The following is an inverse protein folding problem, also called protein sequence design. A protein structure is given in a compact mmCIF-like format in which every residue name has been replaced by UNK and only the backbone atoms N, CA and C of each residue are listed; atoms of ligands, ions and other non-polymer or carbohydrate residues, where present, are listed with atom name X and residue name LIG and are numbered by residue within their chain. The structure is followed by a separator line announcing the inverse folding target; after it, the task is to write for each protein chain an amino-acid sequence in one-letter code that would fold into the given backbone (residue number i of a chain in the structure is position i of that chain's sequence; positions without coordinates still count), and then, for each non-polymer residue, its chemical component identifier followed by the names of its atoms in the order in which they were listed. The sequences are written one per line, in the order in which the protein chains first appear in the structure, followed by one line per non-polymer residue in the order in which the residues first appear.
data_IF_647866119533
#
_entry.id   IF_647866119533
#
_cell.length_a   1.000
_cell.length_b   1.000
_cell.length_c   1.000
_cell.angle_alpha   90.00
_cell.angle_beta   90.00
_cell.angle_gamma   90.00
#
_symmetry.space_group_name_H-M   'P 1'
#
loop_
_entity.id
_entity.type
_entity.pdbx_description
1 polymer ?
#
# COMPACT_ATOMS: atom_id res chain seq x y z
N UNK A 1 -31.42 1.53 -2.19
CA UNK A 1 -30.65 0.59 -1.54
C UNK A 1 -29.58 0.72 -0.07
N UNK A 2 -29.95 0.68 0.51
CA UNK A 2 -29.51 0.49 1.99
C UNK A 2 -30.31 -0.63 3.07
N UNK A 3 -29.83 -1.83 2.18
CA UNK A 3 -30.17 -3.18 3.22
C UNK A 3 -28.83 -3.41 3.42
N UNK A 4 -28.29 -4.23 4.62
CA UNK A 4 -27.67 -5.11 5.41
C UNK A 4 -26.03 -4.58 5.85
N UNK A 5 -26.36 -3.91 7.04
CA UNK A 5 -24.88 -4.57 7.38
C UNK A 5 -25.17 -4.61 8.99
N UNK A 6 -26.17 -5.71 9.31
CA UNK A 6 -26.35 -5.63 10.93
C UNK A 6 -25.39 -6.31 11.84
N UNK A 7 -23.79 -6.50 11.68
CA UNK A 7 -23.36 -7.31 12.65
C UNK A 7 -22.66 -6.53 14.06
N UNK A 8 -22.60 -7.12 15.47
CA UNK A 8 -22.78 -6.73 16.75
C UNK A 8 -20.93 -6.09 16.70
N UNK A 9 -20.86 -5.21 17.25
CA UNK A 9 -20.29 -4.87 18.46
C UNK A 9 -20.67 -4.22 19.64
N UNK A 10 -20.79 -4.45 20.46
CA UNK A 10 -21.35 -4.30 22.24
C UNK A 10 -20.09 -3.87 22.61
N UNK A 11 -19.07 -2.56 22.46
CA UNK A 11 -18.15 -2.21 23.21
C UNK A 11 -18.86 -0.82 24.28
N UNK A 12 -19.20 -1.96 25.57
CA UNK A 12 -19.45 -1.49 26.61
C UNK A 12 -18.57 0.45 26.99
N UNK A 13 -19.68 1.44 26.53
CA UNK A 13 -19.22 2.88 26.57
C UNK A 13 -19.22 2.84 28.35
N UNK A 14 -17.48 2.90 28.93
CA UNK A 14 -17.74 3.70 30.07
C UNK A 14 -17.65 5.06 29.95
N UNK A 15 -18.85 5.72 29.85
CA UNK A 15 -18.60 7.10 29.84
C UNK A 15 -18.28 7.96 30.83
N UNK A 16 -16.43 8.18 30.71
CA UNK A 16 -15.81 9.17 31.50
C UNK A 16 -16.79 10.30 30.58
N UNK A 17 -17.99 10.43 31.95
CA UNK A 17 -18.50 12.27 31.91
C UNK A 17 -17.14 13.05 32.68
N UNK A 18 -17.14 13.78 31.47
CA UNK A 18 -15.83 14.94 31.93
C UNK A 18 -17.22 15.98 32.51
N UNK A 19 -17.12 15.99 33.84
CA UNK A 19 -17.51 17.01 35.06
C UNK A 19 -17.44 18.17 34.62
N UNK A 20 -18.65 18.97 34.06
CA UNK A 20 -18.74 20.26 33.68
C UNK A 20 -18.64 20.75 35.15
N UNK A 21 -17.57 21.74 35.87
CA UNK A 21 -18.08 22.51 36.54
C UNK A 21 -19.18 23.69 36.71
N UNK A 22 -20.29 23.28 37.40
CA UNK A 22 -21.71 23.95 37.56
C UNK A 22 -21.14 25.80 37.21
N UNK A 23 -21.05 25.95 36.18
CA UNK A 23 -21.12 27.75 36.18
C UNK A 23 -22.43 27.89 35.17
N UNK A 24 -23.37 28.47 35.88
CA UNK A 24 -24.78 29.07 35.21
C UNK A 24 -25.78 28.09 34.48
N UNK A 25 -26.86 28.32 34.80
CA UNK A 25 -27.88 28.05 34.31
C UNK A 25 -28.58 27.85 32.49
N UNK A 26 -27.51 28.75 31.99
CA UNK A 26 -27.53 29.26 30.73
C UNK A 26 -26.41 28.77 30.01
N UNK A 27 -25.28 27.66 30.37
CA UNK A 27 -24.44 26.80 29.33
C UNK A 27 -25.04 25.54 28.74
N UNK A 28 -26.20 25.82 27.95
CA UNK A 28 -26.92 24.78 27.45
C UNK A 28 -26.59 23.57 26.26
N UNK A 29 -25.98 24.32 25.97
CA UNK A 29 -25.17 23.67 24.23
C UNK A 29 -23.61 23.38 24.77
N UNK A 30 -23.11 23.07 25.89
CA UNK A 30 -21.61 22.99 26.16
C UNK A 30 -21.60 21.34 25.58
N UNK A 31 -22.31 20.67 25.63
CA UNK A 31 -21.87 18.98 25.51
C UNK A 31 -21.82 18.84 23.95
N UNK A 32 -22.61 19.86 22.93
CA UNK A 32 -22.74 19.50 21.62
C UNK A 32 -21.05 20.46 21.49
N UNK A 33 -21.19 21.94 21.83
CA UNK A 33 -19.72 22.30 21.80
C UNK A 33 -18.84 21.60 21.94
N UNK A 34 -18.48 20.67 22.95
CA UNK A 34 -17.00 19.67 22.93
C UNK A 34 -17.24 19.15 22.36
N UNK A 35 -18.34 18.36 21.55
CA UNK A 35 -18.45 16.94 20.33
C UNK A 35 -18.33 17.79 19.21
N UNK A 36 -18.30 18.94 18.85
CA UNK A 36 -17.97 19.58 17.67
C UNK A 36 -16.52 20.32 17.13
N UNK A 37 -15.89 20.84 18.63
CA UNK A 37 -14.40 21.16 19.06
C UNK A 37 -13.99 19.90 18.43
N UNK A 38 -14.12 18.47 19.40
CA UNK A 38 -13.37 17.61 19.28
C UNK A 38 -13.05 16.85 17.86
N UNK A 39 -14.33 17.09 17.33
CA UNK A 39 -14.41 16.93 15.39
C UNK A 39 -13.76 18.16 15.22
N UNK A 40 -13.40 19.26 14.94
CA UNK A 40 -12.88 20.51 14.28
C UNK A 40 -11.36 20.22 14.79
N UNK A 41 -10.97 19.93 16.07
CA UNK A 41 -9.72 19.89 16.35
C UNK A 41 -9.16 18.64 15.60
N UNK A 42 -9.80 17.98 15.10
CA UNK A 42 -8.94 16.84 14.28
C UNK A 42 -7.95 17.55 13.25
N UNK A 43 -8.31 18.43 12.64
CA UNK A 43 -8.31 18.97 11.29
C UNK A 43 -6.68 19.81 12.02
N UNK A 44 -6.14 19.81 13.02
CA UNK A 44 -5.00 20.49 13.95
C UNK A 44 -4.49 19.78 14.52
N UNK A 45 -4.85 18.54 14.79
CA UNK A 45 -3.85 17.42 15.45
C UNK A 45 -3.05 16.95 14.24
N UNK A 46 -2.02 16.88 14.70
CA UNK A 46 -0.58 15.92 13.87
C UNK A 46 -1.01 14.96 13.28
N UNK A 47 -0.94 14.49 12.07
CA UNK A 47 -1.16 12.78 11.45
C UNK A 47 -0.07 12.03 12.07
N UNK A 48 0.26 10.84 12.69
CA UNK A 48 1.46 10.13 13.14
C UNK A 48 0.95 8.88 13.28
N UNK A 49 2.42 8.28 13.16
CA UNK A 49 2.14 6.82 13.42
C UNK A 49 1.93 5.82 12.20
N UNK A 50 1.99 6.65 11.04
CA UNK A 50 1.39 5.69 9.99
C UNK A 50 2.92 5.58 9.76
N UNK A 51 2.89 4.08 8.82
CA UNK A 51 4.25 3.25 8.54
C UNK A 51 4.58 4.31 7.18
N UNK A 52 6.14 3.91 7.38
CA UNK A 52 6.81 4.84 6.05
C UNK A 52 6.27 3.54 4.70
N UNK A 53 6.32 4.06 3.71
CA UNK A 53 5.81 3.42 2.22
C UNK A 53 6.44 2.42 1.97
N UNK A 54 7.93 2.53 1.93
CA UNK A 54 8.81 1.52 1.27
C UNK A 54 9.41 0.49 2.08
N UNK A 55 9.40 -0.38 1.39
CA UNK A 55 9.81 -1.83 2.09
C UNK A 55 11.57 -1.67 2.34
N UNK A 56 12.25 -2.12 3.16
CA UNK A 56 13.45 -2.33 3.40
C UNK A 56 14.15 -3.21 2.17
N UNK A 57 15.67 -2.01 1.93
CA UNK A 57 16.01 -2.98 0.77
C UNK A 57 17.18 -3.97 1.31
N UNK A 58 17.36 -4.76 2.68
CA UNK A 58 18.52 -4.64 2.67
C UNK A 58 18.63 -5.96 2.84
N UNK A 59 17.71 -6.88 2.81
CA UNK A 59 17.40 -8.24 2.55
C UNK A 59 17.28 -8.70 1.46
N UNK A 60 16.66 -7.64 0.18
CA UNK A 60 16.27 -7.79 -1.15
C UNK A 60 18.02 -7.88 -1.52
N UNK A 61 18.80 -6.54 -0.99
CA UNK A 61 20.14 -6.78 -1.73
C UNK A 61 21.13 -7.87 -0.93
N UNK A 62 20.98 -8.39 0.04
CA UNK A 62 21.20 -9.48 0.09
C UNK A 62 21.07 -10.75 -0.57
N UNK A 63 19.96 -11.00 -0.64
CA UNK A 63 19.44 -12.02 -1.64
C UNK A 63 19.87 -11.87 -3.14
N UNK A 64 20.07 -10.68 -3.86
CA UNK A 64 20.27 -10.34 -5.40
C UNK A 64 22.25 -10.23 -4.81
N UNK A 65 22.97 -10.41 -3.96
CA UNK A 65 24.25 -10.72 -3.87
C UNK A 65 24.69 -11.70 -3.98
N UNK A 66 24.21 -12.77 -3.33
CA UNK A 66 23.89 -14.21 -3.25
C UNK A 66 24.02 -14.65 -4.64
N UNK A 67 22.89 -14.18 -5.47
CA UNK A 67 22.10 -14.53 -6.77
C UNK A 67 23.75 -14.27 -7.45
N UNK A 68 24.17 -13.31 -7.56
CA UNK A 68 25.16 -13.26 -8.32
C UNK A 68 26.41 -13.09 -7.97
N UNK A 69 27.00 -13.96 -6.97
CA UNK A 69 27.98 -14.87 -6.18
C UNK A 69 28.02 -16.33 -6.76
N UNK A 70 26.75 -16.91 -6.61
CA UNK A 70 26.32 -18.07 -7.68
C UNK A 70 26.51 -18.11 -8.80
N UNK A 71 26.02 -17.25 -9.60
CA UNK A 71 26.08 -17.48 -11.22
C UNK A 71 27.15 -17.14 -11.64
N UNK A 72 26.96 -17.62 -13.09
CA UNK A 72 27.88 -18.20 -13.99
C UNK A 72 29.50 -17.39 -14.11
N UNK A 73 30.28 -18.02 -13.59
CA UNK A 73 31.66 -17.16 -13.71
C UNK A 73 31.97 -16.12 -15.25
N UNK A 74 31.47 -16.68 -16.16
CA UNK A 74 31.82 -15.66 -17.66
C UNK A 74 30.94 -14.87 -17.94
N UNK A 75 30.09 -15.33 -17.37
CA UNK A 75 28.50 -14.05 -17.21
C UNK A 75 28.93 -13.16 -16.01
N UNK A 76 28.94 -13.34 -14.89
CA UNK A 76 29.39 -12.17 -13.57
C UNK A 76 30.72 -11.65 -14.35
N UNK A 77 32.00 -11.71 -14.70
CA UNK A 77 32.92 -11.40 -14.98
C UNK A 77 32.98 -9.95 -16.14
N UNK A 78 31.57 -9.72 -16.71
CA UNK A 78 31.00 -8.71 -17.11
C UNK A 78 30.97 -7.37 -16.40
N UNK A 79 30.61 -7.23 -15.15
CA UNK A 79 29.81 -6.61 -14.18
C UNK A 79 31.72 -6.41 -13.65
N UNK A 80 31.14 -4.77 -12.49
CA UNK A 80 32.43 -4.10 -11.85
C UNK A 80 32.17 -5.40 -10.37
N UNK A 81 33.26 -4.99 -9.67
CA UNK A 81 33.08 -5.83 -8.10
C UNK A 81 33.37 -4.39 -7.28
N UNK A 82 33.69 -3.40 -7.56
CA UNK A 82 33.82 -2.10 -7.24
C UNK A 82 33.14 -1.18 -7.69
N UNK A 83 33.09 0.20 -6.88
CA UNK A 83 32.57 1.36 -7.24
C UNK A 83 33.34 1.91 -8.13
N UNK A 84 34.46 2.12 -7.69
CA UNK A 84 35.61 2.51 -8.75
C UNK A 84 36.06 2.06 -10.02
N UNK A 85 35.59 0.82 -10.21
CA UNK A 85 35.63 -0.14 -11.93
C UNK A 85 33.95 0.16 -12.28
N UNK A 86 33.10 0.49 -11.52
CA UNK A 86 31.81 0.73 -12.07
C UNK A 86 31.93 1.18 -14.13
N UNK A 87 31.06 0.68 -14.30
CA UNK A 87 30.70 1.38 -15.94
C UNK A 87 29.81 2.18 -16.22
N UNK A 88 29.06 3.10 -16.94
CA UNK A 88 28.30 4.10 -16.69
C UNK A 88 27.36 3.60 -17.85
N UNK A 89 27.91 2.10 -18.67
CA UNK A 89 26.27 1.79 -19.74
C UNK A 89 27.00 0.50 -19.76
N UNK A 90 25.86 -0.12 -20.43
CA UNK A 90 25.54 -1.58 -20.90
C UNK A 90 26.17 -1.95 -22.33
N UNK A 91 27.64 -2.92 -21.72
CA UNK A 91 28.58 -2.61 -22.92
C UNK A 91 27.71 -3.82 -24.06
N UNK A 92 26.85 -4.63 -23.73
CA UNK A 92 26.11 -5.72 -24.76
C UNK A 92 24.77 -5.39 -24.66
N UNK A 93 24.07 -4.40 -24.56
CA UNK A 93 22.98 -4.09 -24.61
C UNK A 93 22.83 -3.75 -26.68
N UNK A 94 22.96 -4.22 -27.12
CA UNK A 94 22.84 -3.52 -28.76
C UNK A 94 21.49 -3.27 -29.39
N UNK A 95 20.77 -4.66 -28.79
CA UNK A 95 19.27 -4.25 -29.90
C UNK A 95 18.15 -3.10 -29.35
N UNK A 96 17.92 -2.23 -30.97
CA UNK A 96 17.31 -1.01 -30.49
C UNK A 96 16.01 -0.98 -29.78
N UNK A 97 14.97 -2.53 -30.05
CA UNK A 97 13.67 -2.58 -29.32
C UNK A 97 14.09 -2.83 -28.03
N UNK A 98 14.84 -3.08 -26.89
CA UNK A 98 14.94 -3.84 -25.42
C UNK A 98 15.59 -2.77 -24.92
N UNK A 99 16.82 -2.05 -25.86
CA UNK A 99 17.82 -1.13 -25.27
C UNK A 99 18.10 -0.36 -23.84
N UNK A 100 16.96 -0.03 -23.58
CA UNK A 100 16.29 0.73 -22.43
C UNK A 100 16.09 -0.12 -21.22
N UNK A 101 15.42 -1.05 -21.69
CA UNK A 101 15.43 -2.21 -20.03
C UNK A 101 16.41 -3.02 -19.96
N UNK A 102 17.04 -3.23 -21.26
CA UNK A 102 18.47 -3.92 -20.83
C UNK A 102 19.62 -3.32 -20.32
N UNK A 103 19.65 -1.98 -20.18
CA UNK A 103 20.55 -0.89 -20.18
C UNK A 103 20.25 -0.59 -18.04
N UNK A 104 19.28 -0.86 -17.95
CA UNK A 104 18.76 -0.31 -16.95
C UNK A 104 18.79 -1.61 -15.68
N UNK A 105 18.44 -3.00 -16.25
CA UNK A 105 18.58 -3.95 -15.62
C UNK A 105 20.06 -4.55 -15.50
N UNK A 106 20.93 -4.06 -16.64
CA UNK A 106 22.14 -4.40 -16.90
C UNK A 106 23.20 -3.49 -15.41
N UNK A 107 22.67 -2.41 -15.33
CA UNK A 107 23.41 -1.44 -14.19
C UNK A 107 23.16 -2.04 -12.70
N UNK A 108 21.07 -2.77 -12.99
CA UNK A 108 20.67 -3.38 -11.34
C UNK A 108 21.74 -4.67 -11.25
N UNK A 109 21.84 -5.46 -12.07
CA UNK A 109 23.23 -6.68 -11.77
C UNK A 109 24.80 -5.94 -11.56
N UNK A 110 24.78 -5.08 -12.13
CA UNK A 110 26.32 -4.23 -11.85
C UNK A 110 26.59 -4.05 -9.96
N UNK A 111 25.44 -3.00 -9.99
CA UNK A 111 25.66 -2.46 -8.55
C UNK A 111 25.06 -3.64 -7.62
N UNK A 112 24.18 -4.98 -8.12
CA UNK A 112 24.09 -6.25 -6.75
C UNK A 112 25.63 -6.96 -6.96
N UNK A 113 26.48 -6.74 -7.90
CA UNK A 113 27.85 -7.06 -7.91
C UNK A 113 28.42 -6.25 -6.81
N UNK A 114 28.77 -4.83 -7.69
CA UNK A 114 29.27 -4.27 -6.30
C UNK A 114 29.37 -4.37 -5.42
N UNK A 115 27.51 -4.42 -5.10
CA UNK A 115 27.40 -4.71 -3.40
C UNK A 115 27.92 -6.52 -3.12
N UNK A 116 27.93 -7.04 -4.03
CA UNK A 116 28.27 -8.78 -3.24
C UNK A 116 29.51 -8.97 -2.97
N UNK A 117 30.37 -7.94 -3.76
CA UNK A 117 32.10 -8.21 -3.12
C UNK A 117 32.39 -7.52 -2.47
N UNK A 118 31.94 -5.61 -2.75
CA UNK A 118 32.52 -4.47 -2.14
C UNK A 118 31.67 -4.75 -0.90
N UNK A 119 30.98 -4.94 -0.49
CA UNK A 119 29.97 -4.59 0.95
C UNK A 119 28.96 -6.13 1.66
N UNK A 120 29.21 -6.92 1.02
CA UNK A 120 28.78 -8.28 1.48
C UNK A 120 29.68 -8.80 2.08
N UNK A 121 28.59 -8.75 3.79
CA UNK A 121 29.21 -9.82 4.92
C UNK A 121 29.65 -11.20 4.48
N UNK A 122 28.66 -11.60 4.09
CA UNK A 122 28.60 -13.12 3.93
C UNK A 122 29.45 -13.44 2.40
N UNK A 123 28.91 -12.96 1.65
CA UNK A 123 30.01 -13.11 0.46
C UNK A 123 30.96 -12.68 0.42
N UNK A 124 31.88 -11.81 0.98
CA UNK A 124 33.09 -11.54 1.05
C UNK A 124 34.30 -12.59 2.20
N UNK A 125 33.45 -13.42 3.06
CA UNK A 125 34.21 -13.92 3.77
C UNK A 125 33.55 -15.42 3.72
N UNK A 126 32.99 -15.67 2.61
CA UNK A 126 32.92 -17.30 2.31
C UNK A 126 32.98 -17.13 0.52
N UNK A 127 34.21 -17.40 0.42
CA UNK A 127 34.44 -17.52 -1.31
C UNK A 127 33.86 -19.12 -1.90
N UNK A 128 33.34 -19.32 -2.93
CA UNK A 128 33.28 -20.43 -3.82
C UNK A 128 33.86 -19.93 -5.04
N UNK A 129 35.01 -21.50 -5.32
CA UNK A 129 35.43 -21.60 -6.30
C UNK A 129 34.31 -21.95 -7.64
N UNK A 130 35.30 -21.38 -8.82
CA UNK A 130 34.49 -21.41 -9.84
C UNK A 130 34.36 -23.10 -10.64
N UNK A 131 35.45 -23.89 -10.07
CA UNK A 131 34.86 -25.54 -9.62
C UNK A 131 33.75 -25.73 -9.02
N UNK A 132 33.52 -24.86 -8.13
CA UNK A 132 32.52 -25.21 -7.46
C UNK A 132 30.74 -24.90 -8.10
N UNK A 133 31.00 -23.70 -8.28
CA UNK A 133 29.93 -23.09 -9.18
C UNK A 133 29.48 -23.85 -10.51
N UNK A 134 30.54 -24.21 -11.07
CA UNK A 134 30.40 -24.96 -12.23
C UNK A 134 30.23 -26.23 -12.54
N UNK A 135 30.17 -26.90 -11.22
CA UNK A 135 29.60 -28.38 -10.95
C UNK A 135 27.81 -28.78 -10.93
N UNK A 136 27.40 -29.58 -10.62
CA UNK A 136 25.91 -29.85 -11.32
C UNK A 136 25.28 -29.70 -9.59
N UNK A 137 26.02 -29.61 -8.28
CA UNK A 137 25.30 -29.02 -7.09
C UNK A 137 25.41 -27.22 -7.49
N UNK A 138 26.51 -26.81 -8.19
CA UNK A 138 26.61 -25.49 -8.13
C UNK A 138 25.68 -24.79 -9.04
N UNK A 139 25.83 -25.74 -10.28
CA UNK A 139 24.64 -24.66 -11.34
C UNK A 139 23.03 -25.22 -10.72
N UNK A 140 22.61 -26.14 -9.37
CA UNK A 140 21.55 -26.29 -9.39
C UNK A 140 21.07 -25.32 -8.39
N UNK A 141 22.45 -24.74 -7.62
CA UNK A 141 22.32 -23.75 -6.62
C UNK A 141 22.07 -22.48 -7.06
N UNK A 142 22.78 -22.37 -8.13
CA UNK A 142 22.45 -21.09 -9.01
C UNK A 142 20.95 -20.87 -9.88
N UNK A 143 20.48 -21.82 -9.78
CA UNK A 143 18.94 -22.05 -10.59
C UNK A 143 17.79 -21.77 -9.10
N UNK A 144 18.45 -22.35 -8.10
CA UNK A 144 17.70 -21.82 -7.27
C UNK A 144 17.96 -20.12 -6.66
N UNK A 145 19.04 -20.03 -6.38
CA UNK A 145 19.28 -18.55 -6.28
C UNK A 145 18.27 -17.38 -6.94
N UNK A 146 18.30 -18.31 -8.37
CA UNK A 146 17.82 -17.12 -9.17
C UNK A 146 16.37 -17.01 -8.96
N UNK A 147 15.85 -18.31 -9.02
CA UNK A 147 14.42 -18.47 -9.20
C UNK A 147 13.94 -17.61 -7.38
N UNK A 148 14.73 -18.00 -5.92
CA UNK A 148 14.23 -17.13 -5.04
C UNK A 148 14.55 -15.20 -5.10
N UNK A 149 15.21 -14.97 -5.90
CA UNK A 149 15.89 -13.49 -6.52
C UNK A 149 14.12 -13.19 -7.47
N UNK A 150 13.86 -13.85 -8.36
CA UNK A 150 12.56 -13.79 -9.05
C UNK A 150 11.26 -13.53 -7.97
N UNK A 151 10.91 -14.30 -7.03
CA UNK A 151 10.05 -14.46 -6.42
C UNK A 151 10.27 -13.41 -5.02
N UNK A 152 11.50 -12.83 -4.56
CA UNK A 152 11.13 -11.81 -4.27
C UNK A 152 11.08 -10.51 -4.97
N UNK A 153 11.42 -10.32 -6.22
CA UNK A 153 11.19 -8.67 -6.38
C UNK A 153 9.40 -8.82 -6.90
N UNK A 154 9.46 -10.06 -7.47
CA UNK A 154 7.49 -9.78 -7.56
C UNK A 154 7.15 -9.63 -6.21
N UNK A 155 7.28 -10.06 -5.13
CA UNK A 155 6.68 -9.63 -3.57
C UNK A 155 6.80 -8.15 -3.84
N UNK A 156 8.21 -7.62 -3.92
CA UNK A 156 8.37 -6.18 -4.03
C UNK A 156 7.53 -5.59 -4.76
N UNK A 157 7.30 -5.89 -6.01
CA UNK A 157 6.21 -5.32 -7.40
C UNK A 157 5.22 -5.31 -6.96
N UNK A 158 4.28 -6.18 -6.29
CA UNK A 158 3.19 -6.39 -6.15
C UNK A 158 3.06 -5.67 -4.76
N UNK A 159 3.56 -5.59 -3.71
CA UNK A 159 3.70 -4.59 -2.75
C UNK A 159 3.52 -2.98 -3.19
N UNK A 160 4.63 -2.72 -4.14
CA UNK A 160 4.73 -1.46 -4.41
C UNK A 160 3.67 -1.31 -5.71
N UNK A 161 3.07 -1.79 -5.85
CA UNK A 161 2.15 -1.81 -7.03
C UNK A 161 0.43 -1.45 -6.23
N UNK A 162 0.43 -2.36 -5.46
CA UNK A 162 -1.14 -2.47 -4.38
C UNK A 162 -1.28 -1.55 -3.06
N UNK A 163 -0.30 -1.59 -2.27
CA UNK A 163 0.13 -1.01 -1.14
C UNK A 163 0.81 -0.06 -0.57
N UNK A 164 1.43 0.26 -1.28
CA UNK A 164 2.50 1.17 -1.30
C UNK A 164 2.08 2.74 -1.53
N UNK A 165 0.93 2.50 -2.27
CA UNK A 165 0.14 3.98 -2.61
C UNK A 165 -0.86 4.49 -1.79
N UNK A 166 -1.16 3.47 -0.96
CA UNK A 166 -2.04 4.00 0.22
C UNK A 166 -0.86 4.50 1.45
N UNK A 167 -0.01 4.04 1.83
CA UNK A 167 0.75 4.98 2.60
C UNK A 167 1.19 6.35 1.67
N UNK A 168 2.08 6.27 0.34
CA UNK A 168 2.18 7.76 0.09
C UNK A 168 1.54 9.00 0.13
N UNK A 169 1.64 9.89 0.65
CA UNK A 169 1.40 11.30 1.25
C UNK A 169 -0.19 10.64 2.13
N UNK A 170 -0.02 9.91 2.64
CA UNK A 170 -1.31 9.20 3.61
C UNK A 170 -1.72 10.34 4.27
N UNK A 171 -0.44 10.65 5.27
CA UNK A 171 -0.26 11.59 6.10
C UNK A 171 -1.36 13.06 5.27
N UNK A 172 -0.16 13.84 4.28
CA UNK A 172 -1.33 14.64 3.61
C UNK A 172 -2.78 14.98 3.31
N UNK A 173 -2.85 13.47 2.65
CA UNK A 173 -4.54 13.45 2.00
C UNK A 173 -5.31 13.42 3.19
N UNK A 174 -5.31 12.48 4.22
CA UNK A 174 -5.90 12.74 5.36
C UNK A 174 -5.62 14.06 6.18
N UNK A 175 -4.86 14.88 6.27
CA UNK A 175 -4.81 15.85 6.72
C UNK A 175 -6.06 16.79 5.80
N UNK A 176 -5.43 16.62 4.61
CA UNK A 176 -6.56 17.59 3.49
C UNK A 176 -8.09 17.28 3.89
N UNK A 177 -8.30 15.95 3.90
CA UNK A 177 -10.10 15.75 3.96
C UNK A 177 -10.08 16.25 5.65
N UNK A 178 -9.31 16.13 6.59
CA UNK A 178 -9.99 16.89 7.77
C UNK A 178 -9.89 18.65 7.98
N UNK A 179 -9.27 19.27 7.21
CA UNK A 179 -9.53 20.34 6.81
C UNK A 179 -10.59 20.82 5.90
N UNK A 180 -10.86 19.98 5.14
CA UNK A 180 -11.88 20.49 4.39
C UNK A 180 -12.89 20.17 4.87
N UNK A 181 -13.15 18.38 5.69
CA UNK A 181 -14.22 18.38 6.85
C UNK A 181 -14.44 20.13 7.95
N UNK A 182 -13.36 20.26 8.58
CA UNK A 182 -13.88 21.31 9.67
C UNK A 182 -14.10 22.91 9.23
N UNK A 183 -13.21 23.26 7.91
CA UNK A 183 -13.32 24.56 7.92
C UNK A 183 -13.29 24.91 6.11
N UNK A 184 -13.63 23.52 5.31
CA UNK A 184 -14.03 23.73 4.07
C UNK A 184 -13.10 24.30 3.12
N UNK A 185 -11.99 24.16 3.55
CA UNK A 185 -10.89 25.45 3.12
C UNK A 185 -9.75 24.40 3.75
N UNK A 186 -8.12 24.65 2.83
CA UNK A 186 -7.22 24.38 3.53
C UNK A 186 -6.90 25.43 4.69
N UNK A 187 -6.34 25.17 5.58
CA UNK A 187 -5.76 26.17 6.64
C UNK A 187 -4.52 26.86 6.26
N UNK A 188 -3.84 26.53 5.60
CA UNK A 188 -2.51 27.25 4.79
C UNK A 188 -2.40 28.76 4.98
N UNK A 189 -1.91 29.32 5.43
CA UNK A 189 -1.60 30.77 5.83
C UNK A 189 -2.80 31.77 6.17
N UNK A 190 -4.23 30.78 6.69
CA UNK A 190 -5.31 31.39 7.47
C UNK A 190 -5.21 31.64 8.88
N UNK A 191 -5.75 32.55 9.60
CA UNK A 191 -5.70 32.76 10.77
C UNK A 191 -7.33 32.59 11.36
N UNK A 192 -7.47 32.56 12.91
CA UNK A 192 -8.61 32.11 13.75
C UNK A 192 -10.24 33.02 12.94
N UNK A 193 -10.11 34.05 12.41
CA UNK A 193 -10.95 35.31 11.48
C UNK A 193 -10.99 34.48 10.34
N UNK A 194 -10.20 33.41 9.25
CA UNK A 194 -10.70 33.47 7.98
C UNK A 194 -10.54 31.76 7.78
N UNK A 195 -10.40 31.03 8.82
CA UNK A 195 -10.04 29.09 8.28
C UNK A 195 -11.38 28.95 8.05
N UNK A 196 -12.64 29.39 9.08
CA UNK A 196 -13.44 28.92 8.35
C UNK A 196 -14.41 29.39 7.09
N UNK A 197 -15.00 28.65 6.31
CA UNK A 197 -15.83 28.97 5.38
C UNK A 197 -16.97 30.03 5.59
N UNK A 198 -17.18 30.91 4.43
CA UNK A 198 -19.16 31.41 5.29
C UNK A 198 -20.21 30.91 4.78
N UNK A 199 -21.05 30.92 5.54
CA UNK A 199 -22.18 30.18 5.41
C UNK A 199 -22.94 30.67 4.32
N UNK A 200 -24.14 30.23 4.01
CA UNK A 200 -24.81 30.47 3.12
C UNK A 200 -26.37 30.75 3.27
N UNK A 201 -27.02 32.02 2.69
CA UNK A 201 -28.31 32.26 3.32
C UNK A 201 -28.21 33.88 3.46
N UNK A 202 -29.50 34.42 3.99
CA UNK A 202 -29.55 35.55 3.86
C UNK A 202 -30.46 36.51 5.65
N UNK A 203 -30.40 35.28 6.25
CA UNK A 203 -30.45 35.30 7.50
C UNK A 203 -30.22 34.03 8.51
N UNK A 204 -30.18 34.13 10.03
CA UNK A 204 -29.79 33.12 10.88
C UNK A 204 -30.44 31.61 10.50
N UNK A 205 -32.08 31.91 10.47
CA UNK A 205 -32.88 30.69 9.85
C UNK A 205 -32.14 30.04 8.76
N UNK A 206 -31.67 30.97 7.62
CA UNK A 206 -30.99 30.02 6.44
C UNK A 206 -29.69 29.70 6.63
N UNK A 207 -29.36 30.08 7.28
CA UNK A 207 -27.06 29.87 7.40
C UNK A 207 -27.28 28.76 8.23
N UNK A 208 -28.15 28.89 9.36
CA UNK A 208 -28.12 27.85 10.53
C UNK A 208 -29.05 26.48 9.95
N UNK A 209 -29.50 26.30 8.96
CA UNK A 209 -30.04 25.04 8.37
C UNK A 209 -28.75 24.55 7.30
N UNK A 210 -29.57 23.33 6.73
CA UNK A 210 -28.91 22.90 5.82
C UNK A 210 -29.15 23.77 4.24
N UNK A 211 -28.38 23.91 3.34
CA UNK A 211 -27.19 23.09 3.24
C UNK A 211 -26.18 23.53 4.25
N UNK A 212 -26.11 24.65 4.86
CA UNK A 212 -25.12 26.03 5.59
C UNK A 212 -24.28 24.98 6.61
N UNK A 213 -25.13 24.36 7.37
CA UNK A 213 -24.71 24.03 8.31
C UNK A 213 -23.64 22.52 8.04
N UNK A 214 -24.67 21.69 6.95
CA UNK A 214 -23.98 20.67 6.34
C UNK A 214 -22.48 20.68 5.53
N UNK A 215 -21.92 22.09 5.84
CA UNK A 215 -20.55 21.70 4.60
C UNK A 215 -20.03 21.83 5.70
N UNK A 216 -19.44 22.47 6.98
CA UNK A 216 -18.38 22.21 7.86
C UNK A 216 -18.81 22.37 9.42
N UNK A 217 -18.18 21.88 10.16
CA UNK A 217 -18.65 21.80 11.66
C UNK A 217 -18.38 23.07 12.29
N UNK A 218 -17.19 23.99 11.97
CA UNK A 218 -17.15 25.15 12.32
C UNK A 218 -18.41 26.27 12.24
N UNK A 219 -19.51 25.86 11.60
CA UNK A 219 -20.28 26.78 10.59
C UNK A 219 -21.58 26.13 11.36
N UNK A 220 -21.74 24.97 12.04
CA UNK A 220 -22.52 24.41 12.68
C UNK A 220 -22.31 24.79 14.28
N UNK A 221 -21.05 24.96 14.61
CA UNK A 221 -20.71 25.24 15.94
C UNK A 221 -20.62 26.99 16.23
N UNK A 222 -20.47 27.49 14.80
CA UNK A 222 -21.40 29.04 14.88
C UNK A 222 -22.66 29.15 15.04
N UNK A 223 -23.42 28.89 14.78
CA UNK A 223 -24.90 28.11 14.71
C UNK A 223 -24.70 27.72 16.16
N UNK A 224 -23.76 26.87 16.69
CA UNK A 224 -24.15 26.20 18.22
C UNK A 224 -24.37 27.11 19.47
N UNK A 225 -23.15 28.08 19.38
CA UNK A 225 -22.47 28.96 20.30
C UNK A 225 -22.90 30.47 19.74
N UNK A 226 -23.56 30.93 19.00
CA UNK A 226 -23.75 32.48 18.87
C UNK A 226 -25.21 32.65 19.40
N UNK A 227 -24.70 33.88 19.86
CA UNK A 227 -26.23 34.80 20.68
C UNK A 227 -26.64 35.71 19.47
N UNK A 228 -28.05 35.99 19.49
CA UNK A 228 -28.02 36.79 18.35
C UNK A 228 -28.34 38.25 18.28
N UNK A 229 -27.48 39.32 18.17
CA UNK A 229 -27.00 40.45 18.62
C UNK A 229 -28.09 41.35 18.92
N UNK A 230 -29.34 41.08 18.32
CA UNK A 230 -30.38 42.02 18.66
C UNK A 230 -31.35 41.71 19.68
N UNK A 231 -31.28 40.17 19.76
CA UNK A 231 -32.60 39.49 20.89
C UNK A 231 -31.82 39.18 22.18
N UNK A 232 -30.72 38.84 22.20
CA UNK A 232 -30.23 37.50 22.58
C UNK A 232 -29.28 37.78 23.85
N UNK A 233 -29.85 37.93 25.05
CA UNK A 233 -28.47 37.65 26.20
C UNK A 233 -27.89 36.53 26.91
N UNK A 234 -28.27 35.13 26.62
CA UNK A 234 -27.75 34.11 27.35
C UNK A 234 -26.68 34.07 26.39
N UNK A 235 -25.69 33.22 27.50
CA UNK A 235 -24.55 32.81 27.19
C UNK A 235 -24.50 31.02 26.87
N UNK A 236 -24.93 30.83 25.61
CA UNK A 236 -25.57 29.75 25.46
C UNK A 236 -24.49 28.72 26.08
N UNK A 237 -23.10 28.51 25.25
CA UNK A 237 -22.27 28.26 25.59
C UNK A 237 -21.02 28.08 26.47
N UNK A 238 -21.82 29.41 27.12
CA UNK A 238 -20.96 29.71 28.63
C UNK A 238 -20.59 31.10 28.02
N UNK A 239 -20.11 31.84 29.61
CA UNK A 239 -20.00 33.35 29.43
C UNK A 239 -19.11 34.14 28.72
N UNK A 240 -17.86 33.55 29.02
CA UNK A 240 -16.91 34.10 28.46
C UNK A 240 -16.48 32.90 26.81
N UNK A 241 -17.50 32.78 25.93
CA UNK A 241 -17.33 31.84 25.05
C UNK A 241 -18.23 32.04 24.01
N UNK A 242 -19.64 32.36 24.04
CA UNK A 242 -20.33 32.89 23.30
C UNK A 242 -20.40 33.98 22.64
N UNK A 243 -19.69 34.18 21.27
CA UNK A 243 -19.69 35.34 20.15
C UNK A 243 -21.33 35.73 20.19
N UNK A 244 -21.10 36.99 19.63
CA UNK A 244 -22.37 37.78 19.50
C UNK A 244 -22.35 38.21 17.99
N UNK A 245 -23.54 37.78 17.35
CA UNK A 245 -23.36 37.83 15.60
C UNK A 245 -25.02 38.61 15.56
N UNK A 246 -25.06 39.40 14.16
CA UNK A 246 -26.23 40.12 14.13
C UNK A 246 -26.01 38.97 12.51
N UNK A 247 -27.52 37.98 12.36
CA UNK A 247 -26.99 37.14 11.32
C UNK A 247 -27.98 38.15 9.77
N UNK A 248 -26.89 39.21 9.47
CA UNK A 248 -27.37 39.74 8.38
C UNK A 248 -26.75 39.87 6.55
N UNK A 249 -25.36 39.48 7.43
CA UNK A 249 -24.63 38.54 6.52
C UNK A 249 -23.42 37.69 6.50
N UNK A 250 -23.58 36.77 5.77
CA UNK A 250 -22.57 35.67 5.56
C UNK A 250 -21.17 35.67 5.45
N UNK A 251 -20.97 36.78 5.33
CA UNK A 251 -19.00 37.42 5.33
C UNK A 251 -19.03 37.40 6.95
N UNK A 252 -19.96 37.64 7.69
CA UNK A 252 -19.17 38.17 8.76
C UNK A 252 -19.21 37.19 9.91
N UNK A 253 -20.03 35.85 9.35
CA UNK A 253 -20.39 34.77 10.47
C UNK A 253 -18.47 33.81 10.61
N UNK A 254 -17.74 34.11 9.87
CA UNK A 254 -16.17 33.75 9.90
C UNK A 254 -15.14 34.04 10.64
N UNK A 255 -15.25 35.00 11.13
CA UNK A 255 -14.81 36.44 11.66
C UNK A 255 -15.33 35.93 13.22
N UNK A 256 -16.73 35.60 13.43
CA UNK A 256 -16.67 35.26 15.14
C UNK A 256 -16.74 33.69 15.28
N UNK A 257 -15.77 32.70 14.52
CA UNK A 257 -15.12 31.72 14.81
C UNK A 257 -14.10 32.10 15.51
N UNK A 258 -13.26 33.04 15.39
CA UNK A 258 -12.03 33.51 16.31
C UNK A 258 -12.43 32.80 17.56
N UNK A 259 -13.23 33.22 18.38
CA UNK A 259 -13.56 33.12 19.52
C UNK A 259 -13.59 31.48 19.72
N UNK A 260 -14.33 31.09 18.96
CA UNK A 260 -14.65 29.52 19.47
C UNK A 260 -13.32 28.81 19.04
N UNK A 261 -12.43 29.24 18.36
CA UNK A 261 -11.06 28.53 18.05
C UNK A 261 -10.17 28.42 19.10
N UNK A 262 -10.10 29.23 19.75
CA UNK A 262 -9.29 28.93 21.55
C UNK A 262 -9.65 28.07 22.12
N UNK A 263 -11.19 27.56 22.33
CA UNK A 263 -11.88 26.92 22.86
C UNK A 263 -12.05 25.05 22.46
N UNK A 264 -12.19 25.52 20.96
CA UNK A 264 -11.63 24.25 20.28
C UNK A 264 -10.40 23.56 20.25
N UNK A 265 -9.07 24.50 20.46
CA UNK A 265 -7.77 24.12 20.58
C UNK A 265 -7.56 23.21 22.22
N UNK A 266 -8.29 23.65 22.65
CA UNK A 266 -8.69 23.47 24.15
C UNK A 266 -8.86 21.70 24.35
N UNK A 267 -9.62 21.04 23.28
CA UNK A 267 -10.09 19.77 22.94
C UNK A 267 -9.10 19.01 22.57
N UNK A 268 -8.32 19.55 22.48
CA UNK A 268 -6.83 18.15 21.91
C UNK A 268 -7.29 16.70 21.74
N UNK A 269 -6.89 16.17 20.95
CA UNK A 269 -7.09 14.88 20.51
C UNK A 269 -5.64 14.12 20.49
N UNK A 270 -5.67 13.07 20.91
CA UNK A 270 -4.24 12.41 21.11
C UNK A 270 -3.87 11.93 20.00
N UNK A 271 -4.62 11.40 19.17
CA UNK A 271 -4.10 10.41 18.46
C UNK A 271 -5.39 10.95 17.24
N UNK A 272 -5.31 10.81 15.87
CA UNK A 272 -6.15 10.85 14.79
C UNK A 272 -6.32 9.38 14.08
N UNK A 273 -7.91 8.49 15.07
CA UNK A 273 -7.93 7.15 14.93
C UNK A 273 -9.53 6.69 13.64
N UNK A 274 -9.39 6.05 13.38
CA UNK A 274 -10.54 5.88 11.94
C UNK A 274 -11.71 5.38 13.55
N UNK A 275 -11.80 4.68 14.73
CA UNK A 275 -12.23 4.57 15.52
C UNK A 275 -12.95 6.07 16.36
N UNK A 276 -11.49 7.18 16.42
CA UNK A 276 -12.14 7.96 17.03
C UNK A 276 -12.96 9.12 16.31
N UNK A 277 -12.94 9.27 14.96
CA UNK A 277 -13.49 9.89 13.90
C UNK A 277 -15.44 9.06 13.78
N UNK A 278 -15.17 7.76 13.66
CA UNK A 278 -16.81 7.53 13.96
C UNK A 278 -17.39 7.20 15.27
N UNK A 279 -16.47 7.51 16.30
CA UNK A 279 -17.01 7.54 17.86
C UNK A 279 -17.95 9.16 17.97
N UNK A 280 -16.73 9.88 17.45
CA UNK A 280 -17.23 11.32 17.70
C UNK A 280 -18.39 11.83 16.41
N UNK A 281 -18.34 11.36 15.52
CA UNK A 281 -19.65 11.12 14.67
C UNK A 281 -20.50 10.45 14.96
N UNK A 282 -20.83 9.09 15.73
CA UNK A 282 -22.01 8.79 16.71
C UNK A 282 -22.58 9.57 17.69
N UNK A 283 -21.70 10.25 18.23
CA UNK A 283 -21.69 10.96 19.88
C UNK A 283 -22.66 12.50 19.02
N UNK A 284 -22.36 12.77 18.00
CA UNK A 284 -22.98 14.37 17.52
C UNK A 284 -24.36 13.69 16.74
N UNK A 285 -24.39 12.98 16.01
CA UNK A 285 -25.73 12.39 15.45
C UNK A 285 -26.64 12.09 16.30
N UNK A 286 -26.20 11.56 17.56
CA UNK A 286 -27.02 11.04 18.91
C UNK A 286 -27.43 11.95 19.49
N UNK A 287 -26.84 13.29 19.56
CA UNK A 287 -27.17 14.27 20.38
C UNK A 287 -28.69 15.26 19.30
N UNK A 288 -28.62 14.46 17.97
CA UNK A 288 -30.06 15.38 17.55
C UNK A 288 -31.05 15.10 17.96
N UNK A 289 -32.32 16.01 18.43
CA UNK A 289 -33.43 15.83 18.79
C UNK A 289 -34.36 16.26 17.39
N UNK A 290 -35.50 15.90 17.92
CA UNK A 290 -37.10 16.05 17.17
C UNK A 290 -37.42 16.73 18.09
N UNK A 291 -38.13 17.84 17.02
CA UNK A 291 -39.53 18.43 17.71
C UNK A 291 -40.82 18.61 16.90
N UNK A 292 -41.90 18.68 17.30
CA UNK A 292 -42.98 18.56 16.53
C UNK A 292 -43.54 19.63 16.65
N UNK A 293 -43.63 20.69 15.56
CA UNK A 293 -44.53 21.99 15.78
C UNK A 293 -45.60 21.70 14.81
N UNK A 294 -46.75 22.67 14.80
CA UNK A 294 -47.99 22.89 14.12
C UNK A 294 -47.99 22.71 12.65
N UNK A 295 -46.76 23.38 12.14
CA UNK A 295 -46.48 23.94 10.56
C UNK A 295 -45.77 22.58 10.63
N UNK A 296 -45.14 21.62 10.34
CA UNK A 296 -44.16 20.87 10.57
C UNK A 296 -42.78 19.98 11.94
N UNK A 297 -42.21 18.72 11.32
CA UNK A 297 -41.63 18.60 12.33
C UNK A 297 -40.17 19.03 12.10
N UNK A 298 -39.08 19.07 13.06
CA UNK A 298 -37.69 19.38 12.84
C UNK A 298 -36.76 18.97 13.32
N UNK A 299 -35.92 18.03 12.92
CA UNK A 299 -34.39 17.77 13.61
C UNK A 299 -33.19 18.57 13.42
N UNK A 300 -32.85 18.90 14.67
CA UNK A 300 -32.04 19.97 15.12
C UNK A 300 -31.17 19.36 15.95
N UNK A 301 -29.82 20.29 16.16
CA UNK A 301 -29.04 19.88 17.27
C UNK A 301 -29.35 21.17 18.34
N UNK A 302 -28.87 20.81 19.47
CA UNK A 302 -29.02 21.61 20.60
C UNK A 302 -30.34 22.91 20.99
N UNK A 303 -30.57 23.50 21.73
CA UNK A 303 -31.39 24.27 22.55
C UNK A 303 -32.32 24.89 21.70
N UNK A 304 -33.47 25.00 21.27
CA UNK A 304 -34.59 25.74 20.72
C UNK A 304 -35.83 26.02 21.61
N UNK A 305 -36.54 27.29 21.01
CA UNK A 305 -37.78 27.51 21.47
C UNK A 305 -38.80 27.61 20.89
N UNK A 306 -39.56 27.11 21.25
CA UNK A 306 -41.26 26.73 20.03
C UNK A 306 -41.59 27.19 18.56
N UNK A 307 -39.92 27.44 17.70
CA UNK A 307 -40.42 27.87 16.42
C UNK A 307 -40.36 26.58 15.65
N UNK A 308 -40.52 26.70 14.21
CA UNK A 308 -40.04 25.96 13.36
C UNK A 308 -39.04 25.79 13.03
N UNK A 309 -37.81 26.79 13.35
CA UNK A 309 -36.75 26.70 12.45
C UNK A 309 -35.51 27.56 13.52
N UNK A 310 -34.48 27.47 13.18
CA UNK A 310 -33.14 27.96 14.13
C UNK A 310 -33.35 29.58 13.39
N UNK A 311 -34.05 30.44 13.68
CA UNK A 311 -34.40 31.53 14.06
C UNK A 311 -33.65 32.48 14.86
N UNK A 312 -33.89 33.69 14.70
CA UNK A 312 -33.08 34.38 15.67
C UNK A 312 -34.14 34.56 16.70
N UNK A 313 -34.18 34.16 17.59
CA UNK A 313 -34.62 34.04 18.51
C UNK A 313 -34.02 34.37 20.24
N UNK A 314 -34.67 34.60 21.36
CA UNK A 314 -34.30 35.16 22.51
C UNK A 314 -33.59 33.55 23.59
N UNK A 315 -32.55 33.49 23.99
CA UNK A 315 -32.26 32.11 24.23
C UNK A 315 -32.10 30.79 23.68
N UNK A 316 -32.39 31.29 22.30
CA UNK A 316 -32.22 30.05 21.47
C UNK A 316 -31.33 29.93 20.06
N UNK A 317 -30.80 29.04 20.16
CA UNK A 317 -29.99 28.71 19.35
C UNK A 317 -30.01 27.40 18.89
N UNK A 318 -30.72 27.19 18.05
CA UNK A 318 -30.31 25.59 17.22
C UNK A 318 -29.49 25.56 15.77
N UNK A 319 -28.90 24.20 15.48
CA UNK A 319 -28.75 23.72 13.90
C UNK A 319 -29.59 22.83 13.22
N UNK A 320 -30.00 23.16 12.22
CA UNK A 320 -31.07 22.54 11.58
C UNK A 320 -30.94 21.70 10.47
N UNK A 321 -31.09 20.48 10.64
CA UNK A 321 -30.52 19.27 10.33
C UNK A 321 -31.86 18.41 9.28
N UNK A 322 -32.68 19.17 9.23
CA UNK A 322 -34.48 18.15 8.94
C UNK A 322 -34.08 18.07 7.72
N UNK A 323 -33.36 19.14 6.56
CA UNK A 323 -33.26 18.09 5.01
C UNK A 323 -32.49 17.28 5.10
N UNK A 324 -31.42 16.59 5.91
CA UNK A 324 -30.81 15.54 5.74
C UNK A 324 -31.87 14.38 6.33
N UNK A 325 -32.97 14.44 6.90
CA UNK A 325 -33.54 13.39 7.05
C UNK A 325 -35.19 13.87 6.41
N UNK A 326 -35.46 13.65 5.06
CA UNK A 326 -36.25 14.16 4.59
C UNK A 326 -37.97 13.28 5.43
N UNK A 327 -38.81 14.17 5.86
CA UNK A 327 -40.09 13.16 6.80
C UNK A 327 -41.15 13.53 5.60
N UNK A 328 -41.04 13.57 4.22
CA UNK A 328 -41.69 13.25 3.08
C UNK A 328 -41.61 12.66 2.08
N UNK A 329 -42.15 11.61 1.24
CA UNK A 329 -42.01 10.44 0.33
C UNK A 329 -41.39 11.42 -0.96
N UNK A 330 -41.67 12.60 -1.62
CA UNK A 330 -40.64 13.53 -2.56
C UNK A 330 -39.52 14.40 -2.21
N UNK A 331 -39.15 14.30 -0.41
CA UNK A 331 -38.00 14.82 0.05
C UNK A 331 -36.71 14.21 -0.76
N UNK A 332 -35.52 14.87 -1.42
CA UNK A 332 -34.71 13.97 -1.25
C UNK A 332 -33.14 14.51 -0.26
N UNK A 333 -33.05 13.62 0.61
CA UNK A 333 -31.81 13.73 1.69
C UNK A 333 -30.91 14.54 0.85
N UNK A 334 -30.21 15.76 1.93
CA UNK A 334 -29.63 16.99 1.83
C UNK A 334 -27.79 16.25 2.38
N UNK A 335 -26.72 15.86 1.40
CA UNK A 335 -25.60 15.40 2.00
C UNK A 335 -25.18 15.99 3.40
N UNK A 336 -24.51 15.97 4.33
CA UNK A 336 -23.64 16.53 4.75
C UNK A 336 -21.98 16.35 4.74
N UNK A 337 -21.82 17.51 4.12
CA UNK A 337 -20.43 17.35 3.71
C UNK A 337 -19.23 16.79 4.20
N UNK A 338 -18.88 17.55 5.47
CA UNK A 338 -18.34 17.76 6.88
C UNK A 338 -17.93 15.67 6.90
N UNK A 339 -19.36 15.26 7.01
CA UNK A 339 -19.63 13.53 7.40
C UNK A 339 -18.47 13.20 6.18
N UNK A 340 -18.82 13.42 5.08
CA UNK A 340 -18.77 12.73 3.90
C UNK A 340 -17.35 13.13 3.86
N UNK A 341 -16.11 14.34 3.99
CA UNK A 341 -14.94 14.43 4.28
C UNK A 341 -14.47 13.46 5.46
N UNK A 342 -15.34 13.55 6.50
CA UNK A 342 -14.53 12.34 7.66
C UNK A 342 -14.43 11.17 7.56
N UNK A 343 -15.37 10.77 6.67
CA UNK A 343 -15.64 9.11 6.10
C UNK A 343 -14.04 8.90 4.91
N UNK A 344 -14.47 9.74 4.25
CA UNK A 344 -13.05 9.78 3.27
C UNK A 344 -11.80 9.62 4.43
N UNK A 345 -11.54 10.48 5.25
CA UNK A 345 -10.66 10.54 6.29
C UNK A 345 -10.08 9.14 6.62
N UNK A 346 -11.34 8.27 7.26
CA UNK A 346 -11.34 6.82 7.66
C UNK A 346 -11.04 5.73 6.96
N UNK A 347 -11.54 6.04 5.53
CA UNK A 347 -11.11 4.96 4.62
C UNK A 347 -9.25 5.23 4.62
N UNK A 348 -8.95 6.19 4.38
CA UNK A 348 -7.83 6.32 4.38
C UNK A 348 -6.97 5.86 5.16
N UNK A 349 -7.18 6.30 6.40
CA UNK A 349 -6.47 5.85 7.77
C UNK A 349 -6.62 3.90 7.66
N UNK A 350 -7.85 3.37 6.99
CA UNK A 350 -8.25 1.69 7.16
C UNK A 350 -7.19 1.03 6.37
N UNK A 351 -6.95 2.20 4.93
CA UNK A 351 -6.38 1.78 3.84
C UNK A 351 -4.60 1.87 4.26
N UNK A 352 -4.53 2.82 5.32
CA UNK A 352 -2.67 3.25 5.63
C UNK A 352 -2.33 1.68 6.45
N UNK A 353 -3.56 1.46 7.52
CA UNK A 353 -3.23 0.48 8.58
C UNK A 353 -3.00 -1.30 7.51
N UNK A 354 -4.15 -1.07 6.73
CA UNK A 354 -3.80 -2.65 6.16
C UNK A 354 -2.77 -2.74 5.29
N UNK A 355 -2.28 -1.48 4.72
CA UNK A 355 -0.65 -1.17 3.58
C UNK A 355 0.21 -1.72 4.73
N UNK A 356 0.04 -1.03 5.95
CA UNK A 356 1.25 -1.62 6.84
C UNK A 356 1.39 -2.75 7.62
N UNK A 357 0.13 -3.55 7.67
CA UNK A 357 0.06 -5.06 7.95
C UNK A 357 0.84 -5.47 6.54
N UNK A 358 0.45 -5.37 5.39
CA UNK A 358 0.48 -6.27 4.01
C UNK A 358 2.77 -5.87 3.75
N UNK A 359 2.94 -4.51 4.30
CA UNK A 359 4.48 -4.06 4.47
C UNK A 359 5.06 -5.39 5.10
N UNK A 360 4.04 -5.53 6.48
CA UNK A 360 5.49 -6.16 7.67
C UNK A 360 5.42 -7.77 7.41
N UNK A 361 4.07 -8.20 6.30
CA UNK A 361 4.18 -9.89 6.12
C UNK A 361 4.41 -9.74 4.48
N UNK A 362 5.19 -9.13 3.77
CA UNK A 362 6.04 -8.77 2.95
C UNK A 362 7.43 -9.07 3.46
N UNK A 363 7.88 -8.11 3.82
CA UNK A 363 9.48 -7.86 4.70
C UNK A 363 9.67 -9.18 4.83
N UNK A 364 8.51 -9.98 5.97
CA UNK A 364 8.95 -11.03 6.90
C UNK A 364 9.19 -12.50 5.71
N UNK A 365 8.62 -12.35 4.48
CA UNK A 365 8.67 -13.44 3.61
C UNK A 365 9.98 -12.76 2.80
N UNK A 366 10.19 -11.91 2.61
CA UNK A 366 11.69 -11.48 1.59
C UNK A 366 13.14 -11.80 2.90
N UNK A 367 12.43 -11.86 3.89
CA UNK A 367 13.68 -12.30 5.19
C UNK A 367 13.60 -13.60 5.14
N UNK A 368 12.45 -14.39 4.84
CA UNK A 368 12.50 -15.55 4.95
C UNK A 368 13.26 -16.17 3.92
N UNK A 369 12.99 -15.62 2.43
CA UNK A 369 13.75 -16.11 1.54
C UNK A 369 15.44 -15.44 1.14
N UNK A 370 15.47 -14.59 2.05
CA UNK A 370 17.04 -14.40 2.41
C UNK A 370 18.06 -15.91 3.15
N UNK A 371 16.90 -16.10 4.02
CA UNK A 371 17.06 -17.36 4.78
C UNK A 371 17.74 -18.69 3.95
N UNK A 372 17.05 -19.14 3.11
CA UNK A 372 16.70 -19.80 2.01
C UNK A 372 17.93 -19.48 1.56
N UNK A 373 17.94 -18.49 0.58
CA UNK A 373 19.12 -18.28 -0.28
C UNK A 373 20.26 -18.35 0.45
N UNK A 374 20.43 -18.34 1.62
CA UNK A 374 21.83 -18.20 2.51
C UNK A 374 22.14 -19.46 3.01
N UNK A 375 21.01 -20.59 2.96
CA UNK A 375 20.98 -21.42 3.22
C UNK A 375 21.83 -22.45 1.64
N UNK A 376 21.33 -22.46 0.56
CA UNK A 376 21.88 -22.81 -0.94
C UNK A 376 23.50 -22.48 -0.61
N UNK A 377 23.88 -21.23 -0.66
CA UNK A 377 24.98 -20.35 -0.36
C UNK A 377 25.81 -21.35 0.19
N UNK A 378 25.98 -21.50 1.64
CA UNK A 378 26.60 -22.20 2.41
C UNK A 378 26.74 -23.75 2.12
N UNK A 379 25.46 -24.37 1.35
CA UNK A 379 25.61 -25.67 1.00
C UNK A 379 26.50 -25.84 -0.41
N UNK A 380 26.59 -25.26 -0.93
CA UNK A 380 27.54 -24.92 -2.33
C UNK A 380 28.77 -24.62 -1.75
N UNK A 381 29.05 -23.59 -0.77
CA UNK A 381 30.34 -23.60 -0.42
C UNK A 381 30.70 -24.52 0.75
N UNK A 382 29.79 -25.29 0.93
CA UNK A 382 30.49 -26.80 1.77
C UNK A 382 30.44 -27.87 0.66
N UNK A 383 30.31 -27.98 -0.47
CA UNK A 383 30.09 -28.92 -1.27
C UNK A 383 31.27 -29.55 -1.76
N UNK A 384 31.95 -30.52 -1.00
CA UNK A 384 33.42 -31.31 -1.58
C UNK A 384 32.95 -31.49 -3.25
N UNK A 385 33.65 -31.07 -4.20
CA UNK A 385 34.04 -31.56 -5.53
C UNK A 385 34.85 -32.79 -5.52
N UNK A 386 33.98 -33.61 -5.78
CA UNK A 386 34.62 -35.43 -7.08
C UNK A 386 35.00 -34.66 -7.86
N UNK A 387 36.24 -34.57 -7.96
CA UNK A 387 36.93 -34.87 -9.73
C UNK A 387 35.98 -36.00 -9.99
N UNK A 388 35.21 -35.73 -10.79
CA UNK A 388 34.58 -36.74 -11.76
C UNK A 388 36.67 -36.68 -12.34
N UNK A 389 37.15 -37.81 -11.97
CA UNK A 389 38.15 -38.80 -13.14
C UNK A 389 36.74 -38.34 -14.72
N UNK A 390 37.12 -38.08 -15.21
CA UNK A 390 36.63 -38.26 -16.33
C UNK A 390 35.52 -38.75 -16.99
N UNK A 391 34.50 -38.77 -16.72
CA UNK A 391 33.01 -39.94 -17.50
C UNK A 391 34.50 -40.22 -18.49
N UNK A 392 34.66 -41.39 -18.16
CA UNK A 392 35.52 -42.34 -19.36
C UNK A 392 34.53 -42.34 -20.62
N UNK A 393 35.34 -42.09 -21.50
CA UNK A 393 34.61 -41.69 -22.60
C UNK A 393 33.73 -43.11 -22.78
N UNK A 394 31.74 -43.21 -23.21
CA UNK A 394 30.95 -43.94 -23.08
C UNK A 394 31.66 -44.37 -24.45
N UNK A 395 32.12 -45.60 -24.07
CA UNK A 395 32.49 -46.09 -25.55
C UNK A 395 31.38 -46.27 -26.26
N UNK A 396 30.85 -45.49 -27.41
CA UNK A 396 29.67 -45.91 -28.07
C UNK A 396 30.18 -46.78 -29.22
N UNK A 397 29.44 -47.82 -29.11
CA UNK A 397 29.69 -49.00 -29.81
C UNK A 397 29.80 -48.24 -31.11
N UNK A 398 31.02 -49.21 -31.79
CA UNK A 398 31.14 -48.90 -33.51
C UNK A 398 30.14 -48.74 -34.29
N UNK A 399 29.61 -48.23 -34.75
CA UNK A 399 28.65 -47.70 -35.86
C UNK A 399 28.73 -48.65 -37.02
N UNK A 400 28.85 -50.26 -37.21
CA UNK A 400 29.39 -51.36 -37.77
C UNK A 400 28.75 -51.11 -38.95
N UNK A 401 27.16 -50.82 -38.85
CA UNK A 401 26.72 -51.32 -40.42
C UNK A 401 26.46 -50.43 -40.88
N UNK A 402 26.75 -49.44 -41.07
CA UNK A 402 27.48 -48.25 -42.43
C UNK A 402 28.21 -48.84 -42.79
N UNK A 403 29.12 -49.40 -42.71
CA UNK A 403 30.15 -49.79 -43.17
C UNK A 403 30.14 -50.89 -44.58
N UNK A 404 30.03 -50.82 -46.01
CA UNK A 404 29.96 -51.87 -46.74
C UNK A 404 31.13 -52.70 -47.47
N UNK A 405 31.89 -52.56 -46.96
CA UNK A 405 33.00 -53.50 -47.49
C UNK A 405 34.23 -54.14 -46.26
N UNK A 406 35.55 -54.92 -46.42
CA UNK A 406 35.86 -55.69 -45.18
C UNK A 406 36.84 -55.25 -44.72
N UNK A 407 37.66 -53.95 -45.70
CA UNK A 407 38.21 -53.11 -45.06
C UNK A 407 38.22 -51.71 -44.76
N UNK A 408 37.24 -51.53 -44.99
CA UNK A 408 36.27 -50.30 -43.84
C UNK A 408 35.45 -50.79 -42.83
N UNK A 409 35.23 -52.43 -42.53
CA UNK A 409 34.48 -52.86 -41.43
C UNK A 409 35.60 -52.94 -40.78
N UNK A 410 36.81 -54.20 -41.01
CA UNK A 410 37.45 -54.22 -40.09
C UNK A 410 38.24 -52.98 -39.51
N UNK A 411 38.52 -52.25 -40.21
CA UNK A 411 39.46 -51.09 -39.87
C UNK A 411 38.27 -49.81 -38.24
N UNK A 412 37.69 -50.15 -38.46
CA UNK A 412 36.70 -49.75 -37.77
C UNK A 412 36.25 -50.66 -36.43
N UNK A 413 37.12 -52.07 -36.18
CA UNK A 413 36.88 -52.25 -35.04
C UNK A 413 35.77 -53.63 -35.10
N UNK A 414 34.79 -53.36 -36.02
CA UNK A 414 33.91 -54.50 -36.25
C UNK A 414 34.34 -55.91 -37.23
N UNK A 415 33.20 -56.91 -36.93
CA UNK A 415 33.69 -57.87 -37.62
C UNK A 415 32.53 -58.16 -38.75
N UNK A 416 33.55 -58.09 -40.19
CA UNK A 416 32.91 -58.77 -41.26
C UNK A 416 31.84 -60.33 -41.52
N UNK A 417 31.21 -60.28 -42.50
CA UNK A 417 30.68 -61.83 -42.00
C UNK A 417 30.03 -61.63 -43.42
N UNK A 418 30.78 -61.54 -44.41
CA UNK A 418 31.02 -61.98 -45.86
C UNK A 418 31.99 -63.13 -46.65
N UNK A 419 32.14 -63.23 -47.94
CA UNK A 419 32.49 -64.18 -48.77
C UNK A 419 33.53 -63.20 -49.38
N UNK A 420 33.67 -62.22 -49.64
CA UNK A 420 34.40 -61.13 -50.35
C UNK A 420 34.36 -59.58 -49.73
N UNK A 421 35.35 -58.54 -50.99
CA UNK A 421 35.56 -57.43 -50.19
C UNK A 421 34.17 -56.73 -50.13
N UNK A 422 33.06 -56.78 -50.77
CA UNK A 422 31.61 -55.41 -50.88
C UNK A 422 30.72 -56.44 -50.87
N UNK A 423 30.89 -57.94 -50.30
CA UNK A 423 29.50 -58.95 -50.23
C UNK A 423 29.53 -60.14 -48.82
N UNK A 424 28.92 -58.96 -47.89
CA UNK A 424 28.98 -58.90 -46.49
C UNK A 424 28.33 -58.32 -45.70
N UNK A 425 27.96 -58.91 -44.59
CA UNK A 425 27.43 -57.72 -43.78
C UNK A 425 28.35 -57.17 -42.19
N UNK A 426 28.90 -56.29 -41.79
CA UNK A 426 29.83 -55.69 -40.93
C UNK A 426 28.89 -55.35 -39.49
N UNK A 427 29.19 -56.51 -38.59
CA UNK A 427 28.12 -56.52 -37.48
C UNK A 427 29.60 -56.16 -35.93
N UNK A 428 28.67 -55.83 -35.21
CA UNK A 428 29.67 -55.33 -33.82
C UNK A 428 30.58 -56.94 -33.45
N UNK A 429 31.29 -57.14 -32.73
CA UNK A 429 31.95 -57.96 -32.51
C UNK A 429 31.21 -58.83 -31.51
N UNK A 430 31.62 -59.72 -31.07
CA UNK A 430 30.46 -60.51 -30.14
C UNK A 430 31.55 -60.31 -28.56
N UNK A 431 30.99 -59.05 -27.62
CA UNK A 431 31.52 -59.19 -26.17
C UNK A 431 31.40 -58.14 -25.63
N UNK A 432 31.46 -56.60 -26.29
CA UNK A 432 30.85 -55.71 -25.70
C UNK A 432 29.82 -55.41 -26.33
N UNK A 433 28.72 -55.34 -25.04
CA UNK A 433 27.35 -54.50 -24.41
C UNK A 433 26.11 -55.00 -25.44
N UNK A 434 25.55 -56.24 -24.82
CA UNK A 434 24.01 -56.93 -24.70
C UNK A 434 23.62 -56.03 -23.66
N UNK A 435 23.01 -54.53 -24.37
CA UNK A 435 21.31 -54.35 -23.48
C UNK A 435 20.49 -54.46 -24.46
N UNK A 436 18.86 -54.71 -24.37
CA UNK A 436 18.23 -54.88 -25.00
C UNK A 436 17.75 -53.58 -25.60
N UNK A 437 17.11 -52.87 -26.58
CA UNK A 437 16.58 -51.98 -27.10
C UNK A 437 15.03 -52.40 -27.01
N UNK A 438 14.18 -51.95 -26.26
CA UNK A 438 12.85 -52.14 -26.77
C UNK A 438 11.96 -50.70 -27.43
N UNK A 439 11.08 -51.22 -28.12
CA UNK A 439 10.82 -50.46 -29.44
C UNK A 439 9.53 -49.23 -28.80
N UNK A 440 9.13 -48.24 -29.53
CA UNK A 440 7.98 -48.11 -29.61
C UNK A 440 7.87 -46.20 -29.32
N UNK A 441 6.76 -45.12 -30.65
CA UNK A 441 6.33 -44.68 -30.98
C UNK A 441 6.58 -43.52 -31.16
N UNK A 442 6.29 -43.05 -32.51
CA UNK A 442 5.70 -42.11 -32.76
C UNK A 442 6.14 -40.15 -32.79
N UNK A 443 6.64 -40.05 -34.07
CA UNK A 443 6.44 -38.51 -34.66
C UNK A 443 5.63 -37.58 -34.61
N UNK A 444 5.44 -36.30 -33.89
CA UNK A 444 4.24 -35.73 -34.33
C UNK A 444 5.60 -34.41 -34.49
N UNK A 445 5.33 -33.87 -35.24
CA UNK A 445 6.14 -32.27 -35.57
C UNK A 445 5.06 -30.95 -34.73
N UNK A 446 5.76 -30.39 -33.73
CA UNK A 446 5.00 -29.32 -33.09
C UNK A 446 5.70 -28.21 -33.04
N UNK A 447 5.67 -26.97 -33.93
CA UNK A 447 6.60 -25.85 -34.04
C UNK A 447 6.24 -25.21 -32.42
N UNK A 448 7.32 -24.75 -32.05
CA UNK A 448 8.01 -23.87 -30.81
C UNK A 448 7.20 -22.53 -31.07
N UNK A 449 5.70 -22.02 -30.70
CA UNK A 449 5.63 -20.94 -30.61
C UNK A 449 6.59 -20.57 -28.54
N UNK A 450 7.00 -19.35 -29.15
CA UNK A 450 8.04 -19.09 -28.22
C UNK A 450 6.18 -18.12 -27.40
N UNK A 451 6.52 -18.32 -26.18
CA UNK A 451 5.73 -17.64 -24.97
C UNK A 451 6.77 -16.81 -24.34
N UNK A 452 6.28 -15.48 -25.11
CA UNK A 452 6.97 -13.90 -24.12
C UNK A 452 6.35 -13.74 -22.70
N UNK A 453 6.69 -14.19 -21.68
CA UNK A 453 6.72 -13.74 -20.42
C UNK A 453 7.35 -12.53 -19.90
N UNK A 454 6.53 -11.38 -20.20
CA UNK A 454 7.28 -10.10 -19.80
C UNK A 454 7.42 -9.71 -18.22
N UNK A 455 9.15 -9.51 -18.29
CA UNK A 455 9.40 -9.41 -16.68
C UNK A 455 10.05 -10.52 -15.95
N UNK A 456 11.43 -10.84 -16.47
CA UNK A 456 12.57 -11.37 -16.12
C UNK A 456 13.65 -12.28 -16.77
N UNK A 457 14.53 -11.46 -17.43
CA UNK A 457 15.74 -12.26 -18.12
C UNK A 457 16.48 -13.26 -17.08
N UNK A 458 15.74 -14.28 -17.20
CA UNK A 458 16.74 -15.27 -16.75
C UNK A 458 16.72 -16.43 -17.66
N UNK A 459 17.86 -16.25 -18.56
CA UNK A 459 18.02 -16.98 -19.66
C UNK A 459 18.84 -18.13 -18.38
N UNK A 460 18.21 -19.24 -18.68
CA UNK A 460 18.55 -20.77 -18.58
C UNK A 460 19.17 -20.96 -19.87
N UNK A 461 20.83 -20.99 -19.85
CA UNK A 461 21.66 -21.90 -20.48
C UNK A 461 22.72 -21.80 -20.44
#
# INVERSE_FOLDING_TARGET
MRSDIVAFMLLSACGFAQQADAGTNEAKNLAEMGTLCSLINLAETSITGLSEPGISEDDINAIKAVNITLADPDWTRQFATSATTAKEDAPNCKDPSTQEQCKKQWLEWQASSIKAYGEGELTKKIQISNEQKLSLQGQAAARQAAAITAAELQLKDSYNNRYKPDLDEAATKIKADLELAAFGQSTAGKNPNNKCIAPTGGDRQTMCALPSVGKVPCLTLLCVCTKDGGTATTDICGNAVTPTLTWTSPTDAPAQYAGLDAICKKHTNAKVTSEFIIQKLGQLFGMLKTLTHGSGDMIHLRAHTNSQHCDAQASSACADFTKAYPLKAAEMATNIDWEQHLLRAVEKLKKADHAAQEKQRTEATIKALRIQVYLVFNRTAAAKIYATKNPNPVARPPICDSHKSNTTCTKNNCKWKGTNETEGECKPKEGEGAVKAENDEKTTNTTRNTIVINKVPILLL
#
